data_IF_149581832436
#
_entry.id   IF_149581832436
#
_cell.length_a   1.000
_cell.length_b   1.000
_cell.length_c   1.000
_cell.angle_alpha   90.00
_cell.angle_beta   90.00
_cell.angle_gamma   90.00
#
_symmetry.space_group_name_H-M   'P 1'
#
loop_
_entity.id
_entity.type
_entity.pdbx_description
1 polymer ?
#
# COMPACT_ATOMS: atom_id res chain seq x y z
N UNK A 1 -0.49 -38.80 -4.62
CA UNK A 1 0.54 -37.90 -3.79
C UNK A 1 0.39 -36.75 -4.67
N UNK A 2 0.43 -36.57 -5.86
CA UNK A 2 0.85 -34.83 -6.83
C UNK A 2 -0.14 -34.09 -6.01
N UNK A 3 -1.48 -34.12 -6.04
CA UNK A 3 -2.25 -32.96 -5.87
C UNK A 3 -2.08 -32.28 -4.26
N UNK A 4 -1.99 -33.37 -3.43
CA UNK A 4 -1.73 -32.18 -2.56
C UNK A 4 -0.36 -31.44 -2.41
N UNK A 5 0.61 -31.06 -3.39
CA UNK A 5 1.43 -30.47 -3.24
C UNK A 5 0.72 -28.89 -3.92
N UNK A 6 -0.25 -28.97 -5.07
CA UNK A 6 -0.63 -28.13 -5.96
C UNK A 6 -1.21 -27.22 -4.75
N UNK A 7 -2.06 -27.36 -3.56
CA UNK A 7 -3.18 -27.04 -2.77
C UNK A 7 -2.02 -26.08 -1.88
N UNK A 8 -0.89 -26.55 -1.26
CA UNK A 8 0.04 -26.17 -0.23
C UNK A 8 0.73 -25.04 -1.44
N UNK A 9 0.87 -25.16 -2.38
CA UNK A 9 1.49 -24.03 -3.46
C UNK A 9 0.39 -22.54 -3.49
N UNK A 10 -0.95 -22.79 -3.50
CA UNK A 10 -1.99 -22.32 -3.91
C UNK A 10 -2.42 -21.48 -2.75
N UNK A 11 -2.68 -21.93 -1.72
CA UNK A 11 -3.08 -21.15 -0.48
C UNK A 11 -2.48 -19.91 0.42
N UNK A 12 -1.29 -19.63 -0.04
CA UNK A 12 -1.02 -18.55 0.28
C UNK A 12 -0.95 -17.59 -1.01
N UNK A 13 -0.96 -18.06 -2.03
CA UNK A 13 -1.56 -16.61 -3.32
C UNK A 13 -2.87 -16.42 -3.00
N UNK A 14 -4.15 -17.31 -2.91
CA UNK A 14 -5.62 -17.26 -2.75
C UNK A 14 -5.32 -16.18 -1.15
N UNK A 15 -5.22 -16.35 -0.52
CA UNK A 15 -5.15 -15.02 0.81
C UNK A 15 -4.84 -14.11 0.49
N UNK A 16 -3.52 -14.45 -0.63
CA UNK A 16 -2.61 -12.71 -0.62
C UNK A 16 -3.88 -11.86 -1.32
N UNK A 17 -4.59 -12.40 -2.37
CA UNK A 17 -5.09 -12.14 -2.98
C UNK A 17 -6.35 -10.99 -2.43
N UNK A 18 -7.03 -12.01 -1.52
CA UNK A 18 -8.47 -11.52 -0.80
C UNK A 18 -7.90 -10.58 -0.16
N UNK A 19 -6.41 -10.50 0.82
CA UNK A 19 -5.94 -9.35 1.68
C UNK A 19 -6.08 -8.42 0.99
N UNK A 20 -5.46 -8.13 -0.27
CA UNK A 20 -5.13 -7.02 -1.65
C UNK A 20 -5.87 -5.97 -1.47
N UNK A 21 -7.17 -6.25 -1.63
CA UNK A 21 -8.23 -5.39 -1.61
C UNK A 21 -8.56 -4.70 -0.22
N UNK A 22 -8.16 -5.56 1.12
CA UNK A 22 -8.58 -4.74 2.09
C UNK A 22 -7.46 -3.73 2.87
N UNK A 23 -6.24 -4.24 2.29
CA UNK A 23 -5.21 -3.62 2.41
C UNK A 23 -4.66 -2.30 1.42
N UNK A 24 -5.37 -2.41 0.38
CA UNK A 24 -5.28 -1.14 -0.47
C UNK A 24 -6.75 0.22 0.22
N UNK A 25 -7.79 -0.64 0.26
CA UNK A 25 -8.96 0.27 1.17
C UNK A 25 -8.15 0.81 1.96
N UNK A 26 -7.68 -0.10 2.95
CA UNK A 26 -6.94 0.53 4.47
C UNK A 26 -5.86 1.74 4.27
N UNK A 27 -4.87 1.20 2.90
CA UNK A 27 -4.46 2.44 2.58
C UNK A 27 -4.99 3.58 1.98
N UNK A 28 -6.04 4.14 1.32
CA UNK A 28 -6.97 5.03 1.13
C UNK A 28 -7.88 5.84 2.21
N UNK A 29 -8.24 5.20 2.93
CA UNK A 29 -8.79 5.20 3.95
C UNK A 29 -7.61 6.39 5.02
N UNK A 30 -6.79 5.65 5.24
CA UNK A 30 -5.54 6.38 5.57
C UNK A 30 -4.84 7.56 4.81
N UNK A 31 -4.49 7.59 3.89
CA UNK A 31 -3.66 8.26 2.92
C UNK A 31 -4.98 9.32 2.70
N UNK A 32 -5.53 9.49 2.02
CA UNK A 32 -6.70 10.42 1.38
C UNK A 32 -7.89 10.67 1.84
N UNK A 33 -8.62 10.04 2.98
CA UNK A 33 -10.19 10.10 3.87
C UNK A 33 -9.63 10.66 5.16
N UNK A 34 -8.46 10.35 5.90
CA UNK A 34 -8.39 10.74 7.06
C UNK A 34 -7.10 11.71 7.41
N UNK A 35 -6.03 11.26 6.50
CA UNK A 35 -4.82 12.18 6.03
C UNK A 35 -3.72 11.77 6.64
N UNK A 36 -3.81 11.32 7.73
CA UNK A 36 -3.20 11.39 9.21
C UNK A 36 -1.48 10.49 8.54
N UNK A 37 -1.38 9.34 8.23
CA UNK A 37 -0.12 8.94 7.54
C UNK A 37 -0.38 7.75 6.73
N UNK A 38 0.82 8.61 5.90
CA UNK A 38 1.02 7.55 4.33
C UNK A 38 1.74 6.59 4.71
N UNK A 39 1.59 5.45 4.58
CA UNK A 39 1.73 4.56 4.60
C UNK A 39 3.20 3.92 3.74
N UNK A 40 2.75 4.48 2.58
CA UNK A 40 3.50 4.29 0.79
C UNK A 40 4.71 5.00 1.20
N UNK A 41 4.74 6.28 1.92
CA UNK A 41 6.30 7.03 1.90
C UNK A 41 7.07 6.29 3.30
N UNK A 42 6.84 5.52 3.88
CA UNK A 42 7.52 4.97 4.75
C UNK A 42 8.66 3.85 4.06
N UNK A 43 9.82 3.52 4.29
CA UNK A 43 10.93 2.33 3.78
C UNK A 43 10.33 1.41 4.55
N UNK A 44 9.54 1.11 5.18
CA UNK A 44 8.65 0.00 5.73
C UNK A 44 7.41 0.08 5.86
N UNK A 45 6.59 -0.58 5.66
CA UNK A 45 4.68 -0.31 4.78
C UNK A 45 4.52 -1.20 6.22
N UNK A 46 4.24 0.41 7.40
CA UNK A 46 3.42 -0.68 8.28
C UNK A 46 2.34 -1.36 8.46
N UNK A 47 1.31 -0.92 7.49
CA UNK A 47 -0.10 -1.54 7.23
C UNK A 47 0.65 -3.17 6.46
N UNK A 48 1.51 -3.37 5.81
CA UNK A 48 2.01 -4.52 5.56
C UNK A 48 2.60 -5.68 6.74
N UNK A 49 3.34 -4.82 7.57
CA UNK A 49 3.86 -5.58 9.16
C UNK A 49 2.70 -6.00 10.23
N UNK A 50 2.06 -4.69 10.19
CA UNK A 50 0.52 -5.15 10.86
C UNK A 50 -0.29 -5.90 10.59
N UNK A 51 -0.74 -5.97 9.05
CA UNK A 51 -0.88 -7.26 8.51
C UNK A 51 -0.56 -8.78 8.82
N UNK A 52 0.87 -8.52 8.64
CA UNK A 52 1.52 -9.59 8.49
C UNK A 52 1.62 -10.02 10.15
N UNK A 53 1.78 -9.49 11.51
CA UNK A 53 1.78 -9.48 12.47
C UNK A 53 0.60 -10.18 13.14
N UNK A 54 -0.49 -9.39 12.65
CA UNK A 54 -1.79 -10.13 12.89
C UNK A 54 -2.05 -11.88 12.20
N UNK A 55 -1.92 -11.71 11.03
CA UNK A 55 -1.87 -13.11 10.08
C UNK A 55 -0.62 -13.90 11.17
N UNK A 56 0.66 -13.68 11.30
CA UNK A 56 1.21 -14.43 12.06
C UNK A 56 1.26 -14.91 13.46
N UNK A 57 0.68 -13.99 14.35
CA UNK A 57 -0.11 -14.26 15.67
C UNK A 57 -1.23 -15.55 15.69
N UNK A 58 -2.35 -14.96 14.70
CA UNK A 58 -3.08 -15.87 14.78
C UNK A 58 -2.60 -17.26 14.13
N UNK A 59 -1.83 -17.53 13.39
CA UNK A 59 -0.75 -18.49 12.88
C UNK A 59 -0.44 -19.33 14.06
N UNK A 60 0.06 -19.08 14.55
CA UNK A 60 0.73 -19.25 15.74
C UNK A 60 -0.26 -19.70 16.96
N UNK A 61 -0.94 -18.75 17.15
CA UNK A 61 -2.12 -19.61 18.40
C UNK A 61 -3.24 -20.68 17.52
N UNK A 62 -3.62 -21.11 16.52
CA UNK A 62 -4.02 -21.58 15.81
C UNK A 62 -2.95 -22.98 15.77
N UNK A 63 -2.17 -22.79 15.16
CA UNK A 63 -0.92 -24.05 15.39
C UNK A 63 -0.24 -24.60 16.67
N UNK A 64 -1.12 -23.98 17.98
CA UNK A 64 -1.15 -24.80 19.43
C UNK A 64 -2.15 -26.23 19.11
N UNK A 65 -3.16 -25.59 18.27
CA UNK A 65 -4.40 -26.72 18.32
C UNK A 65 -5.29 -27.52 16.92
N UNK A 66 -4.38 -26.89 15.53
CA UNK A 66 -4.51 -27.30 14.69
C UNK A 66 -3.36 -27.73 13.86
N UNK A 67 -3.20 -28.73 12.61
CA UNK A 67 -1.91 -28.87 11.70
C UNK A 67 -1.85 -28.14 10.39
N UNK A 68 -2.85 -27.69 10.59
CA UNK A 68 -3.44 -26.45 8.88
C UNK A 68 -2.45 -25.08 8.97
N UNK A 69 -1.24 -25.31 9.90
CA UNK A 69 -0.91 -23.66 9.86
C UNK A 69 -0.32 -23.27 8.49
N UNK A 70 -0.19 -21.91 7.91
CA UNK A 70 0.43 -21.61 7.11
C UNK A 70 2.23 -21.47 7.28
N UNK A 71 3.20 -22.19 6.62
CA UNK A 71 4.25 -22.09 6.35
C UNK A 71 5.30 -20.70 6.53
N UNK A 72 6.41 -20.81 7.18
CA UNK A 72 7.39 -19.31 7.25
C UNK A 72 6.91 -18.94 5.54
N UNK A 73 6.94 -19.71 4.44
CA UNK A 73 7.85 -19.16 3.50
C UNK A 73 6.15 -18.73 2.87
N UNK A 74 5.37 -19.13 3.18
CA UNK A 74 3.55 -18.50 2.91
C UNK A 74 3.02 -17.41 3.50
N UNK A 75 3.63 -17.39 4.67
CA UNK A 75 4.06 -15.50 5.17
C UNK A 75 4.26 -14.95 4.80
N UNK A 76 5.84 -15.20 4.07
CA UNK A 76 6.75 -14.32 3.25
C UNK A 76 6.22 -13.93 1.86
N UNK A 77 5.43 -15.09 1.34
CA UNK A 77 4.67 -15.33 0.05
C UNK A 77 3.49 -14.16 -0.03
N UNK A 78 2.82 -14.23 1.28
CA UNK A 78 1.79 -13.03 1.48
C UNK A 78 2.11 -11.67 1.77
N UNK A 79 3.10 -11.55 2.48
CA UNK A 79 3.83 -10.62 2.76
C UNK A 79 4.57 -9.61 1.48
N UNK A 80 5.63 -10.14 0.79
CA UNK A 80 5.21 -9.73 -1.00
C UNK A 80 4.67 -9.41 -1.37
N UNK A 81 3.30 -10.32 -1.54
CA UNK A 81 2.16 -9.85 -2.27
C UNK A 81 1.83 -8.38 -2.46
N UNK A 82 1.70 -8.19 -0.27
CA UNK A 82 0.64 -6.91 0.30
C UNK A 82 1.97 -5.71 0.03
N UNK A 83 2.89 -6.35 0.17
CA UNK A 83 4.07 -5.18 -0.13
C UNK A 83 4.24 -4.10 -2.02
N UNK A 84 4.16 -5.20 -2.66
CA UNK A 84 3.87 -5.25 -4.40
C UNK A 84 2.78 -4.64 -4.05
N UNK A 85 1.32 -4.97 -3.43
CA UNK A 85 0.24 -3.91 -4.16
C UNK A 85 0.13 -2.96 -2.82
N UNK A 86 0.67 -2.43 -2.24
CA UNK A 86 0.90 -1.23 -1.12
C UNK A 86 1.97 -0.29 -2.18
N UNK A 87 3.03 -1.01 -2.77
CA UNK A 87 3.98 0.09 -3.58
C UNK A 87 3.32 0.78 -4.71
N UNK A 88 2.36 -0.28 -5.26
CA UNK A 88 1.91 -0.11 -6.99
C UNK A 88 0.78 0.96 -6.44
N UNK A 89 -0.41 0.42 -4.88
CA UNK A 89 -1.18 1.23 -4.65
C UNK A 89 -1.30 2.20 -4.21
N UNK A 90 -0.29 3.11 -4.22
CA UNK A 90 0.17 4.46 -3.07
C UNK A 90 -0.25 5.60 -3.59
N UNK A 91 0.28 6.38 -2.46
CA UNK A 91 -0.06 8.02 -2.92
C UNK A 91 0.00 8.07 -4.39
N UNK A 92 1.64 8.02 -5.09
CA UNK A 92 1.89 8.43 -6.55
C UNK A 92 0.73 7.90 -7.28
N UNK A 93 0.23 6.96 -7.56
CA UNK A 93 -0.54 6.33 -7.66
C UNK A 93 -1.98 6.88 -8.17
N UNK A 94 -2.67 6.94 -6.59
CA UNK A 94 -3.93 6.86 -6.67
C UNK A 94 -4.41 8.43 -5.87
N UNK A 95 -3.30 9.39 -5.79
CA UNK A 95 -3.72 10.43 -5.08
C UNK A 95 -3.11 11.13 -6.22
N UNK A 96 -2.24 11.24 -6.57
CA UNK A 96 -1.85 11.89 -8.32
C UNK A 96 -2.02 11.29 -9.09
N UNK A 97 -1.70 10.33 -9.84
CA UNK A 97 -2.27 9.85 -11.09
C UNK A 97 -3.48 10.05 -11.22
N UNK A 98 -4.73 9.82 -10.80
CA UNK A 98 -5.85 9.69 -11.02
C UNK A 98 -6.53 11.04 -11.10
N UNK A 99 -6.65 11.75 -10.34
CA UNK A 99 -6.53 13.06 -10.35
C UNK A 99 -6.21 13.77 -11.24
N UNK A 100 -5.08 14.11 -11.65
CA UNK A 100 -3.66 14.78 -12.45
C UNK A 100 -4.36 14.63 -14.38
N UNK A 101 -5.30 13.21 -14.59
CA UNK A 101 -5.71 12.81 -15.95
C UNK A 101 -7.23 13.95 -16.04
N UNK A 102 -7.88 13.93 -14.98
CA UNK A 102 -8.98 15.10 -15.49
C UNK A 102 -8.67 16.86 -14.83
N UNK A 103 -7.65 16.74 -13.82
CA UNK A 103 -7.33 17.82 -13.51
C UNK A 103 -7.28 19.46 -13.64
N UNK A 104 -5.97 19.01 -14.90
CA UNK A 104 -5.80 19.87 -16.16
C UNK A 104 -6.96 20.89 -16.61
N UNK A 105 -7.83 19.98 -17.15
CA UNK A 105 -8.83 20.15 -18.31
C UNK A 105 -10.33 20.66 -16.88
N UNK A 106 -9.91 20.59 -16.01
CA UNK A 106 -11.33 20.63 -15.37
C UNK A 106 -11.51 22.09 -14.69
N UNK A 107 -9.81 22.47 -13.88
CA UNK A 107 -9.68 23.78 -13.36
C UNK A 107 -9.01 24.68 -14.44
N UNK A 108 -9.07 24.31 -15.93
CA UNK A 108 -8.58 25.45 -16.99
C UNK A 108 -9.71 26.36 -17.00
N UNK A 109 -9.53 27.28 -16.25
CA UNK A 109 -10.49 29.06 -16.12
C UNK A 109 -9.74 29.97 -16.93
N UNK A 110 -10.25 31.09 -17.44
CA UNK A 110 -10.04 32.30 -18.45
C UNK A 110 -8.74 32.64 -17.43
N UNK A 111 -8.93 33.02 -16.20
CA UNK A 111 -8.14 33.62 -15.54
C UNK A 111 -6.30 32.92 -15.40
N UNK A 112 -6.37 31.62 -15.23
CA UNK A 112 -4.94 30.91 -14.93
C UNK A 112 -4.53 30.54 -16.25
N UNK A 113 -5.52 31.00 -18.06
CA UNK A 113 -4.96 30.00 -19.24
C UNK A 113 -4.64 29.22 -19.82
N UNK A 114 -4.84 27.98 -18.92
CA UNK A 114 -4.13 27.25 -18.77
C UNK A 114 -4.85 26.13 -20.42
N UNK A 115 -5.56 26.33 -20.86
CA UNK A 115 -6.36 25.94 -21.79
C UNK A 115 -5.53 26.70 -22.91
N UNK A 116 -4.94 27.83 -23.27
CA UNK A 116 -4.26 28.40 -24.06
C UNK A 116 -2.76 28.09 -23.96
N UNK A 117 -2.47 27.86 -22.88
CA UNK A 117 -1.15 27.39 -22.56
C UNK A 117 -0.62 26.23 -22.60
N UNK A 118 -1.82 25.33 -22.35
CA UNK A 118 -0.90 23.76 -21.97
C UNK A 118 -1.52 22.52 -23.00
N UNK A 119 -3.04 23.09 -23.23
CA UNK A 119 -4.23 22.17 -24.28
C UNK A 119 -3.35 21.26 -25.26
N UNK A 120 -2.23 22.18 -26.32
CA UNK A 120 -1.82 21.98 -27.63
C UNK A 120 -0.70 20.67 -26.56
N UNK A 121 0.49 21.15 -25.57
CA UNK A 121 1.09 19.82 -25.34
C UNK A 121 0.30 18.75 -24.41
N UNK A 122 -0.66 18.72 -23.96
CA UNK A 122 -1.79 17.46 -23.17
C UNK A 122 -1.64 16.71 -23.94
N UNK A 123 -1.25 15.05 -23.89
CA UNK A 123 -1.66 14.09 -24.73
C UNK A 123 -2.96 13.59 -24.64
N UNK A 124 -3.75 14.04 -25.63
CA UNK A 124 -5.23 13.75 -25.38
C UNK A 124 -5.62 11.97 -25.07
N UNK A 125 -4.79 11.42 -25.54
CA UNK A 125 -5.41 10.23 -24.51
C UNK A 125 -4.85 9.53 -23.23
N UNK A 126 -3.97 10.15 -23.00
CA UNK A 126 -3.26 10.21 -21.88
C UNK A 126 -4.56 11.10 -20.56
N UNK A 127 -5.17 12.11 -20.80
CA UNK A 127 -5.86 12.89 -20.19
C UNK A 127 -7.57 12.35 -20.29
N UNK A 128 -8.15 13.27 -19.50
CA UNK A 128 -9.57 12.99 -19.67
C UNK A 128 -9.79 14.72 -20.12
N UNK A 129 -10.67 14.59 -21.32
CA UNK A 129 -10.93 16.08 -21.66
C UNK A 129 -12.46 16.70 -21.97
N UNK A 130 -13.06 15.60 -21.87
CA UNK A 130 -14.72 15.49 -21.21
C UNK A 130 -15.44 16.22 -20.51
N UNK A 131 -15.82 17.62 -20.53
CA UNK A 131 -15.89 18.62 -19.51
C UNK A 131 -17.21 18.05 -18.86
N UNK A 132 -18.59 17.34 -19.23
CA UNK A 132 -19.28 16.67 -18.93
C UNK A 132 -19.52 15.01 -17.83
N UNK A 133 -18.85 14.55 -18.69
CA UNK A 133 -17.62 13.10 -17.80
C UNK A 133 -16.86 14.06 -16.39
N UNK A 134 -16.34 15.29 -16.51
CA UNK A 134 -15.17 15.46 -15.34
C UNK A 134 -16.16 16.03 -14.26
N UNK A 135 -17.71 16.57 -14.69
CA UNK A 135 -18.57 17.12 -13.71
C UNK A 135 -18.83 16.02 -13.11
N UNK A 136 -19.43 15.08 -13.52
CA UNK A 136 -20.03 13.80 -12.68
C UNK A 136 -18.63 13.36 -11.94
N UNK A 137 -17.73 13.46 -12.33
CA UNK A 137 -16.23 13.10 -11.39
C UNK A 137 -15.70 13.99 -10.42
N UNK A 138 -16.15 15.20 -10.32
CA UNK A 138 -15.69 16.78 -9.69
C UNK A 138 -17.13 16.53 -8.44
N UNK A 139 -18.49 17.08 -9.22
CA UNK A 139 -19.27 17.28 -8.42
C UNK A 139 -20.57 16.28 -8.03
N UNK A 140 -20.01 14.97 -8.17
CA UNK A 140 -20.32 13.45 -8.29
C UNK A 140 -22.30 14.20 -8.63
N UNK A 141 -23.23 13.24 -8.11
CA UNK A 141 -24.43 13.09 -8.86
C UNK A 141 -24.66 12.26 -9.96
N UNK A 142 -23.67 11.84 -10.66
CA UNK A 142 -23.47 10.51 -11.56
C UNK A 142 -22.90 8.95 -11.23
N UNK A 143 -23.30 8.15 -11.66
CA UNK A 143 -22.56 6.90 -11.29
C UNK A 143 -21.45 6.52 -12.33
N UNK A 144 -20.30 6.26 -12.11
CA UNK A 144 -19.47 6.27 -12.76
C UNK A 144 -19.40 5.19 -13.82
N UNK A 145 -20.18 4.06 -13.27
CA UNK A 145 -20.39 2.33 -14.43
C UNK A 145 -20.97 3.02 -15.25
N UNK A 146 -21.71 4.50 -15.73
CA UNK A 146 -22.49 4.99 -17.15
C UNK A 146 -21.45 4.50 -18.14
N UNK A 147 -21.57 3.84 -19.21
CA UNK A 147 -20.86 3.94 -20.27
C UNK A 147 -20.08 5.10 -20.54
N UNK A 148 -20.98 6.13 -21.19
CA UNK A 148 -20.08 7.26 -21.12
C UNK A 148 -18.70 7.68 -20.06
N UNK A 149 -19.52 7.66 -18.98
CA UNK A 149 -18.46 7.96 -18.37
C UNK A 149 -17.02 6.96 -17.82
N UNK A 150 -17.44 5.91 -18.16
CA UNK A 150 -16.67 4.85 -18.10
C UNK A 150 -15.80 4.72 -19.63
N UNK A 151 -16.30 4.84 -20.86
CA UNK A 151 -15.46 5.32 -22.11
C UNK A 151 -14.39 6.46 -22.18
N UNK A 152 -14.91 7.15 -21.46
CA UNK A 152 -13.87 8.04 -21.44
C UNK A 152 -12.26 7.72 -20.40
N UNK A 153 -12.71 7.42 -19.86
CA UNK A 153 -11.56 6.97 -18.43
C UNK A 153 -11.23 5.44 -18.85
N UNK A 154 -11.36 4.78 -20.02
CA UNK A 154 -10.77 3.15 -19.86
C UNK A 154 -9.42 3.60 -20.70
N UNK A 155 -9.32 4.37 -21.75
CA UNK A 155 -8.42 4.82 -22.67
C UNK A 155 -7.62 5.12 -21.54
N UNK A 156 -7.78 6.40 -21.43
CA UNK A 156 -6.17 7.46 -20.03
C UNK A 156 -5.86 6.23 -19.48
N UNK A 157 -6.92 5.64 -18.62
CA UNK A 157 -5.92 4.42 -17.34
C UNK A 157 -5.72 3.43 -18.14
N UNK A 158 -5.99 2.50 -19.13
CA UNK A 158 -5.21 1.40 -19.57
C UNK A 158 -3.76 1.75 -20.30
N UNK A 159 -4.00 3.17 -21.23
CA UNK A 159 -2.21 3.72 -21.30
C UNK A 159 -1.20 3.93 -20.33
N UNK A 160 -1.52 4.79 -18.99
CA UNK A 160 -1.28 4.53 -17.73
C UNK A 160 -0.82 3.27 -16.81
N UNK A 161 -1.73 1.99 -17.13
CA UNK A 161 -1.50 0.94 -16.96
C UNK A 161 -0.75 0.23 -17.81
N UNK A 162 -0.21 0.13 -18.84
CA UNK A 162 0.18 -0.24 -19.52
C UNK A 162 2.00 0.79 -19.48
N UNK A 163 2.15 1.60 -19.23
CA UNK A 163 3.38 2.39 -18.62
C UNK A 163 4.09 1.46 -17.68
N UNK A 164 3.15 2.15 -16.33
CA UNK A 164 3.29 1.53 -15.04
C UNK A 164 3.52 0.00 -15.34
N UNK A 165 3.18 -1.04 -15.66
CA UNK A 165 3.23 -2.51 -15.92
C UNK A 165 4.95 -2.12 -16.97
N UNK A 166 5.10 -1.21 -17.62
CA UNK A 166 6.69 -1.55 -18.53
C UNK A 166 7.36 -0.90 -17.54
N UNK A 167 7.03 0.26 -16.49
CA UNK A 167 8.23 1.21 -15.44
C UNK A 167 8.47 -0.26 -14.49
N UNK A 168 7.60 -0.85 -13.70
CA UNK A 168 7.63 -2.03 -12.81
C UNK A 168 8.37 -3.07 -13.30
N UNK A 169 8.16 -3.30 -14.45
CA UNK A 169 8.87 -4.31 -15.31
C UNK A 169 10.54 -4.16 -15.23
N UNK A 170 11.06 -2.75 -15.89
CA UNK A 170 12.34 -2.44 -15.65
C UNK A 170 13.11 -2.01 -14.79
N UNK A 171 12.18 -1.30 -13.41
CA UNK A 171 12.63 -1.62 -12.36
C UNK A 171 12.87 -2.68 -11.58
N UNK A 172 12.14 -3.75 -12.04
CA UNK A 172 12.52 -5.74 -11.69
C UNK A 172 14.09 -5.57 -12.60
N UNK A 173 14.38 -5.51 -13.65
CA UNK A 173 15.59 -6.00 -14.51
C UNK A 173 16.70 -5.35 -13.71
N UNK A 174 16.23 -3.87 -14.31
CA UNK A 174 17.42 -3.02 -13.25
C UNK A 174 18.15 -3.73 -11.36
N UNK A 175 16.65 -4.18 -10.83
CA UNK A 175 17.05 -5.01 -9.55
C UNK A 175 17.76 -6.37 -9.41
N UNK A 176 17.35 -7.00 -10.93
CA UNK A 176 17.95 -8.14 -11.36
C UNK A 176 19.44 -8.46 -11.40
N UNK A 177 20.13 -7.17 -12.44
CA UNK A 177 21.44 -7.03 -12.91
C UNK A 177 22.11 -6.50 -11.51
N UNK A 178 21.59 -5.45 -10.89
CA UNK A 178 22.55 -4.95 -9.47
C UNK A 178 22.66 -5.53 -8.58
N UNK A 179 21.41 -6.60 -7.88
CA UNK A 179 21.47 -7.66 -6.68
C UNK A 179 22.73 -8.39 -7.00
N UNK A 180 23.58 -9.03 -7.48
CA UNK A 180 24.64 -9.96 -7.59
C UNK A 180 25.81 -8.63 -7.17
N UNK A 181 25.44 -7.64 -7.85
CA UNK A 181 27.02 -6.56 -7.15
C UNK A 181 26.33 -6.21 -5.66
N UNK A 182 25.63 -6.13 -5.57
CA UNK A 182 25.22 -5.15 -4.02
C UNK A 182 25.25 -6.74 -2.97
N UNK A 183 25.21 -8.01 -3.04
CA UNK A 183 24.79 -8.97 -2.33
C UNK A 183 26.60 -9.32 -1.85
N UNK A 184 27.15 -9.65 -3.12
CA UNK A 184 28.56 -10.13 -3.60
C UNK A 184 29.60 -9.21 -3.20
N UNK A 185 29.67 -8.28 -3.60
CA UNK A 185 30.64 -7.05 -3.62
C UNK A 185 31.00 -6.16 -2.49
N UNK A 186 29.08 -5.45 -2.37
CA UNK A 186 28.82 -4.35 -1.51
C UNK A 186 28.74 -4.87 0.01
N UNK A 187 28.46 -5.99 -0.22
CA UNK A 187 27.70 -6.54 1.04
C UNK A 187 26.31 -5.55 1.75
N UNK A 188 25.38 -5.44 0.99
CA UNK A 188 24.13 -4.41 1.11
C UNK A 188 23.85 -5.23 2.14
N UNK A 189 23.10 -4.81 3.49
CA UNK A 189 22.51 -5.38 4.13
C UNK A 189 21.17 -4.88 4.38
N UNK A 190 20.01 -5.77 3.92
CA UNK A 190 18.65 -5.68 3.35
C UNK A 190 17.93 -5.60 5.32
N UNK A 191 18.00 -4.52 5.87
CA UNK A 191 17.69 -4.72 7.54
C UNK A 191 15.88 -4.66 7.72
N UNK A 192 15.17 -4.16 6.34
CA UNK A 192 14.18 -4.07 5.79
C UNK A 192 13.01 -5.32 6.24
N UNK A 193 13.82 -6.71 5.36
CA UNK A 193 12.94 -8.20 5.41
C UNK A 193 13.21 -8.58 6.54
N UNK A 194 14.29 -8.00 7.76
CA UNK A 194 14.65 -9.11 8.91
C UNK A 194 13.46 -8.94 9.88
N UNK A 195 12.27 -7.77 10.04
CA UNK A 195 11.20 -8.02 11.09
C UNK A 195 10.27 -9.60 10.46
N UNK A 196 9.68 -9.28 8.64
CA UNK A 196 9.13 -10.07 8.46
C UNK A 196 9.46 -11.17 8.54
N UNK A 197 10.90 -11.40 8.47
CA UNK A 197 11.53 -12.76 8.27
C UNK A 197 10.96 -13.49 10.07
N UNK A 198 11.68 -12.62 10.82
CA UNK A 198 11.77 -12.88 12.40
C UNK A 198 9.63 -13.37 12.78
N UNK A 199 9.11 -12.70 12.35
CA UNK A 199 7.78 -12.91 12.20
C UNK A 199 7.31 -14.24 12.12
N UNK A 200 7.58 -14.45 10.47
CA UNK A 200 7.13 -16.02 10.03
C UNK A 200 7.38 -17.23 10.21
N UNK A 201 9.08 -16.48 10.96
CA UNK A 201 9.63 -17.97 11.79
C UNK A 201 8.83 -18.67 13.25
N UNK A 202 8.58 -16.88 13.71
CA UNK A 202 7.91 -17.62 14.66
C UNK A 202 8.51 -16.80 15.67
N UNK A 203 9.83 -16.58 15.69
CA UNK A 203 10.95 -16.82 16.73
C UNK A 203 10.50 -15.11 17.39
N UNK A 204 10.42 -14.05 16.56
CA UNK A 204 9.48 -13.00 16.89
C UNK A 204 9.12 -13.39 18.37
N UNK A 205 7.54 -13.81 18.86
CA UNK A 205 7.27 -14.03 19.74
C UNK A 205 7.60 -14.65 20.89
N UNK A 206 8.62 -15.28 20.31
CA UNK A 206 9.54 -15.89 21.45
C UNK A 206 10.60 -14.38 22.36
N UNK A 207 11.03 -13.66 21.73
CA UNK A 207 12.10 -12.42 22.18
C UNK A 207 10.98 -12.15 23.35
N UNK A 208 11.32 -12.09 24.30
CA UNK A 208 10.74 -11.13 25.54
C UNK A 208 11.53 -9.42 25.71
N UNK A 209 12.72 -9.02 24.52
CA UNK A 209 13.06 -8.01 24.81
C UNK A 209 12.12 -7.28 23.78
N UNK A 210 11.57 -7.28 22.72
CA UNK A 210 10.66 -6.86 21.53
C UNK A 210 9.08 -7.25 22.54
N UNK A 211 9.11 -7.58 23.22
CA UNK A 211 7.33 -7.33 24.01
C UNK A 211 7.31 -6.43 24.71
N UNK A 212 9.06 -6.16 26.19
CA UNK A 212 9.29 -5.25 26.51
C UNK A 212 9.50 -3.65 25.75
N UNK A 213 9.67 -3.73 24.47
CA UNK A 213 9.84 -2.52 24.08
C UNK A 213 8.43 -2.35 23.61
N UNK A 214 7.49 -3.27 22.79
CA UNK A 214 6.46 -3.28 22.28
C UNK A 214 5.91 -2.36 23.45
N UNK A 215 5.32 -2.71 24.56
CA UNK A 215 4.85 -3.02 26.14
C UNK A 215 5.26 -1.32 26.46
N UNK A 216 6.21 -1.48 26.47
CA UNK A 216 6.57 0.10 26.83
C UNK A 216 6.61 1.26 25.85
N UNK A 217 6.60 1.41 24.59
CA UNK A 217 5.99 1.83 23.61
C UNK A 217 4.60 2.24 23.45
N UNK A 218 3.72 0.70 23.86
CA UNK A 218 1.95 0.71 23.74
C UNK A 218 1.67 1.85 24.57
N UNK A 219 2.38 1.71 26.48
CA UNK A 219 1.93 1.94 27.48
C UNK A 219 2.21 3.65 27.38
N UNK A 220 2.92 3.85 26.88
CA UNK A 220 3.20 5.83 26.26
C UNK A 220 2.59 6.32 25.39
N UNK A 221 2.01 5.44 24.35
CA UNK A 221 1.26 6.06 23.32
C UNK A 221 -0.68 6.09 24.23
N UNK A 222 -0.37 4.98 24.53
CA UNK A 222 -1.99 5.01 25.13
C UNK A 222 -2.04 6.12 26.38
N UNK A 223 -1.39 6.42 27.21
CA UNK A 223 -1.22 7.34 27.74
C UNK A 223 -1.39 8.99 27.17
N UNK A 224 -0.99 8.82 26.19
CA UNK A 224 -0.69 10.18 24.99
C UNK A 224 -1.92 10.41 24.58
N UNK A 225 -2.42 9.11 24.07
CA UNK A 225 -3.97 9.15 23.61
C UNK A 225 -5.13 9.37 24.49
N UNK A 226 -5.03 8.90 25.58
CA UNK A 226 -5.38 9.18 26.75
C UNK A 226 -6.00 10.31 27.08
N UNK A 227 -4.84 11.33 27.24
CA UNK A 227 -4.79 12.66 27.83
C UNK A 227 -5.49 13.12 26.59
N UNK A 228 -5.10 12.94 24.92
CA UNK A 228 -6.15 13.89 23.83
C UNK A 228 -7.49 13.50 24.21
N UNK A 229 -8.17 12.37 24.60
CA UNK A 229 -9.56 12.12 24.63
C UNK A 229 -9.62 13.26 26.56
N UNK A 230 -9.02 12.65 27.37
CA UNK A 230 -8.90 13.34 29.05
C UNK A 230 -8.25 14.18 29.25
N UNK A 231 -8.01 15.82 29.15
CA UNK A 231 -7.28 15.94 29.64
C UNK A 231 -6.48 16.06 31.14
N UNK A 232 -7.06 15.88 31.85
CA UNK A 232 -7.16 15.66 33.25
C UNK A 232 -5.65 14.18 33.17
N UNK A 233 -5.47 13.36 32.51
CA UNK A 233 -4.82 12.18 32.67
C UNK A 233 -3.15 13.15 32.05
N UNK A 234 -2.34 13.13 32.74
CA UNK A 234 -0.91 13.60 32.23
C UNK A 234 -0.29 12.43 31.23
N UNK A 235 -0.20 13.75 30.30
CA UNK A 235 1.24 12.96 29.15
C UNK A 235 2.39 12.65 28.93
N UNK A 236 3.20 11.90 29.26
CA UNK A 236 4.79 12.41 28.80
C UNK A 236 5.12 13.16 27.71
N UNK A 237 5.67 14.08 27.89
CA UNK A 237 5.59 14.48 26.10
C UNK A 237 6.72 13.85 25.19
N UNK A 238 6.13 12.87 24.94
CA UNK A 238 7.12 12.14 23.33
C UNK A 238 7.06 12.19 22.53
N UNK A 239 5.46 13.04 22.06
CA UNK A 239 5.38 13.31 20.64
C UNK A 239 5.06 15.35 20.84
N UNK A 240 5.58 16.02 19.61
CA UNK A 240 5.76 17.38 19.67
C UNK A 240 3.93 17.06 18.70
N UNK A 241 3.18 17.38 19.20
CA UNK A 241 1.69 17.97 18.63
C UNK A 241 2.03 19.77 18.76
N UNK A 242 1.91 19.92 16.96
CA UNK A 242 1.36 21.37 16.87
C UNK A 242 -0.48 21.44 16.25
#
# INVERSE_FOLDING_TARGET
MQNKSIYHRLRAPIIGAILIPINCYWVIKCEIVISSIHATVLSIFFNVIFTLFVLSLFNNLIGRFSRKNLSSDELLIIYIMLAVATGLFGIDLMTLLVPIMGHSTWFATPENEWKELFSSYLPKDLVVTDMKVLKGYYEGETSFWKWENLSAWIRPMSLWLVFIMLLFTTMIFINVILRKGWVEHEKLSYPVIQLPMEMSSGNFYKNKMVWIGFGLAFVLDMFAGLHVLFPAIPAPRVKWYN
#
